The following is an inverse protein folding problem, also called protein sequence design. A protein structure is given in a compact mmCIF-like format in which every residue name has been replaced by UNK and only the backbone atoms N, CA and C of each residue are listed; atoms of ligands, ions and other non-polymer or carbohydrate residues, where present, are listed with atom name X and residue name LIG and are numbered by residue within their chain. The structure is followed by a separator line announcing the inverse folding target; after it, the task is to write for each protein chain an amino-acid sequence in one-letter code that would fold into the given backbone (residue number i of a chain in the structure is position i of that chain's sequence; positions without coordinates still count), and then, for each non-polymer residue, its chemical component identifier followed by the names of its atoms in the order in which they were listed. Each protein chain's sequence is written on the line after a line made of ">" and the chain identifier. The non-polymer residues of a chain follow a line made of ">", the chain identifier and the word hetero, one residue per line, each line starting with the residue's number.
data_IF_944193687554
#
_entry.id   IF_944193687554
#
_cell.length_a   1.000
_cell.length_b   1.000
_cell.length_c   1.000
_cell.angle_alpha   90.00
_cell.angle_beta   90.00
_cell.angle_gamma   90.00
#
_symmetry.space_group_name_H-M   'P 1'
#
loop_
_entity.id
_entity.type
_entity.pdbx_description
1 polymer ?
#
# COMPACT_ATOMS: atom_id res chain seq x y z
N UNK A 1 -6.36 -4.37 -4.79
CA UNK A 1 -6.91 -4.11 -3.47
C UNK A 1 -7.76 -4.94 -3.09
N UNK A 2 -7.36 -6.33 -3.71
CA UNK A 2 -8.65 -7.60 -2.78
C UNK A 2 -7.95 -8.40 -2.76
N UNK A 3 -8.11 -9.54 -1.88
CA UNK A 3 -8.13 -11.10 -1.91
C UNK A 3 -8.40 -11.75 -2.97
N UNK A 4 -9.57 -11.29 -3.49
CA UNK A 4 -10.91 -12.25 -4.35
C UNK A 4 -10.26 -12.06 -5.83
N UNK A 5 -10.70 -13.18 -6.72
CA UNK A 5 -10.16 -13.87 -7.79
C UNK A 5 -9.95 -12.58 -8.62
N UNK A 6 -9.15 -11.85 -9.55
CA UNK A 6 -9.70 -10.92 -10.05
C UNK A 6 -9.96 -11.11 -11.42
N UNK A 7 -10.88 -10.47 -11.76
CA UNK A 7 -11.20 -10.76 -13.65
C UNK A 7 -9.89 -10.13 -14.33
N UNK A 8 -9.89 -11.33 -15.49
CA UNK A 8 -8.56 -11.31 -16.47
C UNK A 8 -9.08 -9.99 -17.13
N UNK A 9 -7.67 -9.33 -17.30
CA UNK A 9 -7.47 -8.00 -17.94
C UNK A 9 -7.76 -8.57 -19.39
N UNK A 10 -8.67 -7.72 -20.27
CA UNK A 10 -8.91 -7.53 -21.84
C UNK A 10 -8.78 -6.55 -22.60
N UNK A 11 -7.91 -6.43 -23.38
CA UNK A 11 -8.39 -5.31 -24.19
C UNK A 11 -9.39 -4.78 -24.36
N UNK A 12 -9.75 -3.09 -24.72
CA UNK A 12 -11.17 -2.80 -24.37
C UNK A 12 -12.01 -2.79 -22.66
N UNK A 13 -11.08 -4.01 -22.08
CA UNK A 13 -12.18 -3.89 -20.61
C UNK A 13 -11.86 -2.66 -19.92
N UNK A 14 -13.09 -1.85 -19.36
CA UNK A 14 -12.97 -0.51 -18.62
C UNK A 14 -11.78 -0.94 -17.17
N UNK A 15 -11.32 -0.07 -16.76
CA UNK A 15 -10.15 -0.15 -15.82
C UNK A 15 -10.86 -0.38 -14.64
N UNK A 16 -10.35 -1.79 -14.08
CA UNK A 16 -10.66 -2.52 -12.83
C UNK A 16 -10.65 -1.42 -11.27
N UNK A 17 -11.78 -1.52 -10.66
CA UNK A 17 -11.89 -0.90 -9.89
C UNK A 17 -12.30 -2.05 -8.51
N UNK A 18 -11.97 -1.31 -7.29
CA UNK A 18 -12.23 -2.36 -5.85
C UNK A 18 -12.71 -0.90 -5.08
N UNK A 19 -13.90 -1.44 -4.50
CA UNK A 19 -15.07 -0.30 -3.53
C UNK A 19 -14.83 -1.12 -2.17
N UNK A 20 -14.78 -2.53 -2.12
CA UNK A 20 -14.40 -2.44 -1.16
C UNK A 20 -13.35 -3.04 -0.83
N UNK A 21 -12.00 -2.65 -0.32
CA UNK A 21 -11.06 -3.13 -0.20
C UNK A 21 -10.64 -4.81 1.21
N UNK A 22 -10.30 -5.14 1.31
CA UNK A 22 -10.01 -6.68 2.50
C UNK A 22 -9.37 -6.43 2.83
N UNK A 23 -7.89 -5.56 2.63
CA UNK A 23 -6.77 -5.22 3.27
C UNK A 23 -6.77 -4.34 4.57
N UNK A 24 -6.06 -4.76 5.03
CA UNK A 24 -5.10 -4.07 6.57
C UNK A 24 -3.68 -3.19 6.52
N UNK A 25 -3.92 -2.38 6.91
CA UNK A 25 -2.43 -1.99 6.97
C UNK A 25 -2.55 -1.56 8.06
N UNK A 26 -1.14 -1.67 9.30
CA UNK A 26 -0.61 -1.13 10.11
C UNK A 26 0.25 -0.30 10.38
N UNK A 27 0.25 0.57 11.39
CA UNK A 27 1.19 1.90 11.49
C UNK A 27 2.49 1.41 12.41
N UNK A 28 3.77 1.08 12.21
CA UNK A 28 5.05 0.43 12.95
C UNK A 28 5.97 1.39 13.69
N UNK A 29 5.81 1.62 14.86
CA UNK A 29 6.94 2.46 15.40
C UNK A 29 7.79 2.14 14.34
N UNK A 30 9.13 3.45 14.09
CA UNK A 30 10.04 3.12 13.36
C UNK A 30 11.19 3.90 14.54
N UNK A 31 12.45 2.99 14.45
CA UNK A 31 13.32 3.41 15.92
C UNK A 31 13.95 4.52 15.48
N UNK A 32 14.31 5.30 17.10
CA UNK A 32 14.60 6.76 16.51
C UNK A 32 16.13 7.08 16.50
N UNK A 33 16.64 5.83 16.66
CA UNK A 33 18.24 5.63 17.46
C UNK A 33 19.03 4.20 16.12
N UNK A 34 19.94 4.88 15.63
CA UNK A 34 20.41 3.24 15.66
C UNK A 34 20.69 3.71 13.80
N UNK A 35 21.48 2.04 12.98
CA UNK A 35 21.08 1.83 11.80
C UNK A 35 19.81 2.12 10.76
N UNK A 36 19.42 1.76 11.71
CA UNK A 36 17.51 1.57 10.83
C UNK A 36 16.89 2.53 10.75
N UNK A 37 17.32 3.83 11.45
CA UNK A 37 16.23 5.21 11.43
C UNK A 37 16.24 5.29 10.14
N UNK A 38 14.87 5.70 10.12
CA UNK A 38 14.28 6.32 8.66
C UNK A 38 14.04 7.62 9.15
N UNK A 39 14.20 8.25 7.73
CA UNK A 39 14.20 9.84 7.28
C UNK A 39 13.09 10.32 8.23
N UNK A 40 12.69 11.44 8.46
CA UNK A 40 11.33 12.32 9.30
C UNK A 40 10.48 12.20 8.17
N UNK A 41 10.52 12.13 7.46
CA UNK A 41 9.48 12.00 5.88
C UNK A 41 9.31 10.60 5.32
N UNK A 42 9.81 9.60 6.19
CA UNK A 42 9.51 7.72 5.59
C UNK A 42 8.74 7.36 6.99
N UNK A 43 7.81 6.85 6.87
CA UNK A 43 6.87 6.06 7.65
C UNK A 43 7.34 4.61 7.43
N UNK A 44 7.28 3.79 8.28
CA UNK A 44 6.94 2.41 8.50
C UNK A 44 5.38 1.99 8.46
N UNK A 45 5.21 1.19 7.94
CA UNK A 45 3.87 0.02 7.84
C UNK A 45 4.19 -1.07 7.61
N UNK A 46 3.36 -2.26 8.33
CA UNK A 46 3.11 -3.57 7.97
C UNK A 46 2.19 -3.51 7.17
N UNK A 47 1.82 -4.14 6.40
CA UNK A 47 0.90 -4.63 5.08
C UNK A 47 0.14 -5.82 5.31
N UNK A 48 -0.20 -6.35 4.53
CA UNK A 48 -0.78 -7.41 4.32
C UNK A 48 0.19 -8.15 3.04
N UNK A 49 0.80 -9.19 2.95
CA UNK A 49 1.48 -9.75 1.75
C UNK A 49 1.12 -9.64 0.64
N UNK A 50 -0.35 -9.64 0.50
CA UNK A 50 -0.63 -9.67 -1.03
C UNK A 50 -0.73 -8.53 -1.73
N UNK A 51 -0.22 -7.52 -0.84
CA UNK A 51 -0.43 -6.03 -1.35
C UNK A 51 1.05 -5.35 -2.20
N UNK A 52 -0.01 -5.14 -3.71
CA UNK A 52 1.60 -4.97 -4.36
C UNK A 52 1.90 -3.19 -3.88
N UNK A 53 2.70 -2.45 -4.39
CA UNK A 53 3.22 -1.17 -4.12
C UNK A 53 2.29 -0.34 -4.42
N UNK A 54 1.85 -0.02 -5.81
CA UNK A 54 0.37 0.38 -6.06
C UNK A 54 -0.53 0.10 -5.68
N UNK A 55 -0.98 -0.66 -4.95
CA UNK A 55 -2.24 -0.73 -3.74
C UNK A 55 -1.92 0.02 -2.56
N UNK A 56 -0.81 -0.36 -2.08
CA UNK A 56 -0.65 0.50 -0.88
C UNK A 56 -0.32 1.90 -0.76
N UNK A 57 0.05 2.22 -2.57
CA UNK A 57 0.00 3.74 -2.75
C UNK A 57 -1.52 4.28 -2.77
N UNK A 58 -1.91 3.42 -4.11
CA UNK A 58 -3.57 3.64 -3.87
C UNK A 58 -4.28 4.11 -2.49
N UNK A 59 -4.24 2.60 -1.35
CA UNK A 59 -4.59 2.56 -0.51
C UNK A 59 -4.70 3.88 0.57
N UNK A 60 -3.16 4.44 1.07
CA UNK A 60 -3.06 5.74 1.96
C UNK A 60 -3.64 6.59 0.75
N UNK A 61 -3.65 6.60 -0.08
CA UNK A 61 -4.36 8.19 -1.27
C UNK A 61 -4.97 8.42 -1.33
N UNK A 62 -5.85 7.18 -1.66
CA UNK A 62 -7.36 7.58 -1.65
C UNK A 62 -8.42 7.20 -0.53
N UNK A 63 -7.81 6.41 0.90
CA UNK A 63 -8.76 5.84 1.76
C UNK A 63 -8.10 7.27 2.95
N UNK A 64 -6.98 7.70 2.99
CA UNK A 64 -6.45 8.43 4.00
C UNK A 64 -6.10 9.75 3.43
N UNK A 65 -6.13 10.27 2.47
CA UNK A 65 -6.11 11.24 1.09
C UNK A 65 -4.39 11.75 1.96
N UNK A 66 -3.75 11.08 2.02
CA UNK A 66 -1.87 10.97 2.30
C UNK A 66 -0.96 11.34 0.74
N UNK A 67 -0.29 12.18 0.83
CA UNK A 67 0.49 12.59 -0.08
C UNK A 67 1.73 11.31 -0.23
N UNK A 68 1.52 10.70 -1.04
CA UNK A 68 2.38 9.61 -0.85
C UNK A 68 3.49 9.77 -2.14
N UNK A 69 4.61 10.04 -1.85
CA UNK A 69 5.85 9.73 -2.97
C UNK A 69 6.31 8.93 -3.58
N UNK A 70 6.90 7.96 -3.09
CA UNK A 70 7.87 6.59 -3.19
C UNK A 70 6.96 5.98 -2.08
N UNK A 71 6.87 4.59 -2.38
CA UNK A 71 6.48 3.47 -1.71
C UNK A 71 7.70 2.29 -1.55
N UNK A 72 8.55 1.45 -0.76
CA UNK A 72 8.93 0.49 -0.51
C UNK A 72 8.81 -0.44 -0.03
N UNK A 73 9.36 -1.86 -0.54
CA UNK A 73 8.43 -2.98 0.17
C UNK A 73 9.78 -3.67 0.02
N UNK A 74 10.01 -4.25 1.35
CA UNK A 74 10.93 -4.85 1.65
C UNK A 74 10.33 -6.79 2.64
N UNK A 75 10.48 -8.03 2.52
CA UNK A 75 10.38 -8.91 2.26
C UNK A 75 10.81 -8.93 3.74
#
# INVERSE_FOLDING_TARGET
>A
MTTRIHRLWQPSNPQFRVFLPDFWVKVVEAPTYGRKRLPKNCVKFEVDKRMSRHDVREYLEKIYQLPVRDVRIEV
#
